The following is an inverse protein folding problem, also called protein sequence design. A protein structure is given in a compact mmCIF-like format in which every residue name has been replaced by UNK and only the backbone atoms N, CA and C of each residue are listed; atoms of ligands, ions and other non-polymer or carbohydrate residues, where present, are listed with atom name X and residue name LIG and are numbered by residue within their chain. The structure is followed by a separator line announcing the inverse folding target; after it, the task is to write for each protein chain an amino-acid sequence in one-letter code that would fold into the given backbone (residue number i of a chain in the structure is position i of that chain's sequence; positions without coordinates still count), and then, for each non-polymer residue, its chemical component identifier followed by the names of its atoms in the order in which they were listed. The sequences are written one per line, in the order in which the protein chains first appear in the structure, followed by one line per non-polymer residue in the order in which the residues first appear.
data_IF_825308193566
#
_entry.id   IF_825308193566
#
_cell.length_a   1.000
_cell.length_b   1.000
_cell.length_c   1.000
_cell.angle_alpha   90.00
_cell.angle_beta   90.00
_cell.angle_gamma   90.00
#
_symmetry.space_group_name_H-M   'P 1'
#
loop_
_entity.id
_entity.type
_entity.pdbx_description
1 polymer ?
#
# COMPACT_ATOMS: atom_id res chain seq x y z
N UNK A 1 10.47 15.12 29.57
CA UNK A 1 9.53 14.46 29.87
C UNK A 1 10.12 13.19 29.81
N UNK A 2 9.79 12.03 31.01
CA UNK A 2 10.42 11.11 30.33
C UNK A 2 9.43 10.13 29.59
N UNK A 3 10.08 9.71 28.34
CA UNK A 3 9.15 8.75 27.53
C UNK A 3 9.01 7.46 28.57
N UNK A 4 7.61 7.02 29.07
CA UNK A 4 7.58 5.95 29.69
C UNK A 4 7.94 4.70 28.75
N UNK A 5 8.71 3.14 28.79
CA UNK A 5 8.54 2.50 28.06
C UNK A 5 7.59 2.75 27.10
N UNK A 6 6.55 2.12 27.62
CA UNK A 6 4.74 2.03 26.72
C UNK A 6 4.97 3.09 25.36
N UNK A 7 5.62 4.63 25.54
CA UNK A 7 5.41 5.45 24.48
C UNK A 7 6.29 4.84 23.31
N UNK A 8 7.55 4.31 23.65
CA UNK A 8 8.53 4.31 23.01
C UNK A 8 8.12 3.05 21.81
N UNK A 9 7.09 1.87 22.31
CA UNK A 9 6.91 0.43 21.83
C UNK A 9 6.00 0.63 21.16
N UNK A 10 4.91 1.94 21.35
CA UNK A 10 3.99 2.45 20.53
C UNK A 10 4.21 2.82 19.48
N UNK A 11 5.45 4.31 19.44
CA UNK A 11 6.08 4.48 18.54
C UNK A 11 6.29 3.37 17.35
N UNK A 12 6.88 2.90 17.84
CA UNK A 12 7.65 1.33 17.07
C UNK A 12 6.56 0.59 16.22
N UNK A 13 5.70 -0.22 16.76
CA UNK A 13 4.80 -0.43 16.01
C UNK A 13 4.31 0.26 15.26
N UNK A 14 3.56 1.82 15.14
CA UNK A 14 3.06 2.76 14.27
C UNK A 14 4.53 2.65 13.10
N UNK A 15 5.48 3.00 13.37
CA UNK A 15 6.74 3.21 12.67
C UNK A 15 6.53 1.94 11.66
N UNK A 16 6.29 1.06 11.97
CA UNK A 16 6.27 -0.74 10.83
C UNK A 16 5.49 -0.53 10.36
N UNK A 17 3.84 -0.27 11.33
CA UNK A 17 3.07 -0.03 10.40
C UNK A 17 2.65 0.92 8.87
N UNK A 18 3.55 2.09 9.58
CA UNK A 18 3.49 3.06 8.54
C UNK A 18 4.48 2.57 6.97
N UNK A 19 5.74 1.84 7.66
CA UNK A 19 6.59 1.60 6.70
C UNK A 19 6.18 0.35 5.98
N UNK A 20 5.43 -0.98 6.09
CA UNK A 20 4.52 -1.59 4.89
C UNK A 20 3.53 -0.67 4.69
N UNK A 21 2.82 -0.21 4.60
CA UNK A 21 1.42 0.52 4.63
C UNK A 21 2.51 1.07 3.08
N UNK A 22 3.75 1.99 3.43
CA UNK A 22 4.13 2.98 2.29
C UNK A 22 4.93 1.91 1.04
N UNK A 23 5.28 0.40 1.80
CA UNK A 23 6.11 -0.48 1.11
C UNK A 23 4.62 -0.91 -0.39
N UNK A 24 3.18 -0.99 0.47
CA UNK A 24 2.65 -1.56 -0.28
C UNK A 24 2.20 -0.23 -1.27
N UNK A 25 2.27 0.79 -0.80
CA UNK A 25 1.94 2.15 -1.91
C UNK A 25 2.72 1.99 -2.97
N UNK A 26 3.95 1.67 -2.62
CA UNK A 26 5.15 2.05 -3.34
C UNK A 26 5.07 1.19 -4.35
N UNK A 27 5.01 -0.44 -4.41
CA UNK A 27 4.42 -1.83 -4.92
C UNK A 27 3.67 -1.18 -6.35
N UNK A 28 2.33 -0.86 -5.63
CA UNK A 28 1.25 -0.36 -6.38
C UNK A 28 1.27 0.69 -7.36
N UNK A 29 2.19 2.03 -6.80
CA UNK A 29 2.68 2.92 -7.78
C UNK A 29 3.46 2.64 -8.64
N UNK A 30 4.77 1.74 -8.65
CA UNK A 30 6.22 1.82 -8.85
C UNK A 30 6.64 0.70 -9.85
N UNK A 31 6.76 -0.12 -9.24
CA UNK A 31 6.38 -1.49 -9.22
C UNK A 31 5.85 -2.17 -10.40
N UNK A 32 4.47 -1.98 -10.44
CA UNK A 32 3.24 -2.42 -11.64
C UNK A 32 3.42 -1.31 -12.30
N UNK A 33 3.89 -0.33 -12.67
CA UNK A 33 3.66 0.09 -13.47
C UNK A 33 5.02 0.23 -14.53
N UNK A 34 5.98 0.08 -13.40
CA UNK A 34 7.62 -0.57 -13.98
C UNK A 34 7.66 -1.70 -14.74
N UNK A 35 7.09 -2.32 -14.36
CA UNK A 35 7.20 -3.96 -15.10
C UNK A 35 5.46 -4.07 -15.87
N UNK A 36 5.00 -3.44 -16.36
CA UNK A 36 3.60 -2.92 -17.04
C UNK A 36 3.93 -4.00 -18.21
N UNK A 37 5.37 -3.79 -19.30
CA UNK A 37 5.00 -4.73 -20.87
C UNK A 37 4.64 -6.29 -20.18
N UNK A 38 5.55 -6.71 -19.22
CA UNK A 38 5.40 -7.89 -18.93
C UNK A 38 4.18 -8.32 -18.12
N UNK A 39 3.56 -7.50 -17.25
CA UNK A 39 2.35 -7.23 -16.21
C UNK A 39 1.18 -7.71 -17.57
N UNK A 40 1.53 -6.78 -18.79
CA UNK A 40 0.44 -6.60 -19.57
C UNK A 40 -0.41 -7.78 -20.09
N UNK A 41 0.72 -8.65 -20.48
CA UNK A 41 0.53 -10.34 -20.78
C UNK A 41 -0.85 -11.08 -20.04
N UNK A 42 -1.09 -10.61 -18.94
CA UNK A 42 -2.14 -11.07 -18.00
C UNK A 42 -3.22 -10.22 -18.49
N UNK A 43 -4.19 -10.63 -18.71
CA UNK A 43 -5.60 -10.21 -18.75
C UNK A 43 -6.70 -10.41 -17.86
N UNK A 44 -6.74 -9.53 -17.25
CA UNK A 44 -7.55 -9.66 -16.29
C UNK A 44 -9.18 -8.78 -16.98
N UNK A 45 -10.41 -9.23 -16.37
CA UNK A 45 -11.50 -9.07 -17.12
C UNK A 45 -11.82 -8.21 -18.30
N UNK A 46 -10.74 -8.78 -18.97
CA UNK A 46 -11.00 -8.70 -21.03
C UNK A 46 -9.67 -7.21 -20.51
N UNK A 47 -9.11 -6.59 -19.50
CA UNK A 47 -7.92 -5.92 -19.65
C UNK A 47 -6.82 -6.21 -19.61
N UNK A 48 -6.13 -5.47 -20.39
CA UNK A 48 -4.05 -6.07 -19.79
C UNK A 48 -4.03 -5.34 -18.09
N UNK A 49 -3.63 -6.28 -17.29
CA UNK A 49 -3.56 -6.29 -16.12
C UNK A 49 -2.72 -5.06 -15.59
N UNK A 50 -1.73 -4.29 -16.27
CA UNK A 50 -1.05 -3.14 -15.65
C UNK A 50 -2.09 -1.90 -16.16
N UNK A 51 -2.87 -1.87 -17.36
CA UNK A 51 -4.16 -1.15 -17.46
C UNK A 51 -4.81 -1.27 -16.41
N UNK A 52 -5.71 -2.22 -15.98
CA UNK A 52 -6.66 -2.47 -14.90
C UNK A 52 -6.25 -1.96 -13.52
N UNK A 53 -4.76 -1.79 -12.91
CA UNK A 53 -3.77 -1.47 -11.74
C UNK A 53 -4.22 -0.38 -12.30
N UNK A 54 -4.03 0.52 -13.11
CA UNK A 54 -3.62 2.12 -13.32
C UNK A 54 -4.98 2.53 -13.70
N UNK A 55 -5.83 2.20 -14.00
CA UNK A 55 -7.35 2.62 -13.73
C UNK A 55 -8.13 2.73 -12.55
N UNK A 56 -8.40 1.45 -12.27
CA UNK A 56 -9.16 1.44 -10.79
C UNK A 56 -7.97 0.83 -9.74
N UNK A 57 -7.28 -0.14 -10.02
CA UNK A 57 -6.70 -1.46 -9.07
C UNK A 57 -6.05 -0.63 -8.22
N UNK A 58 -5.22 0.83 -8.44
CA UNK A 58 -4.49 1.07 -7.68
C UNK A 58 -4.92 2.18 -6.76
N UNK A 59 -6.72 2.46 -7.25
CA UNK A 59 -7.64 3.68 -6.43
C UNK A 59 -7.91 2.92 -5.19
N UNK A 60 -8.48 1.31 -5.49
CA UNK A 60 -9.25 0.49 -4.52
C UNK A 60 -8.04 0.90 -3.23
N UNK A 61 -6.66 -0.30 -4.00
CA UNK A 61 -5.64 -0.56 -2.87
C UNK A 61 -5.53 1.07 -2.25
N UNK A 62 -5.57 2.37 -2.68
CA UNK A 62 -4.73 3.23 -2.06
C UNK A 62 -6.36 3.79 -0.68
N UNK A 63 -7.72 3.06 -1.07
CA UNK A 63 -8.49 3.29 0.04
C UNK A 63 -7.93 2.22 1.12
N UNK A 64 -7.79 1.21 0.65
CA UNK A 64 -7.93 -0.15 1.58
C UNK A 64 -6.68 0.65 2.49
N UNK A 65 -5.65 0.96 1.87
CA UNK A 65 -4.17 1.93 2.82
C UNK A 65 -5.38 2.64 3.62
N UNK A 66 -5.88 3.33 3.63
CA UNK A 66 -5.87 4.66 4.31
C UNK A 66 -6.75 3.51 5.25
N UNK A 67 -8.04 3.21 4.96
CA UNK A 67 -9.05 2.39 5.57
C UNK A 67 -8.47 1.75 6.59
N UNK A 68 -7.36 0.61 6.60
CA UNK A 68 -6.29 0.41 7.26
C UNK A 68 -5.74 0.79 8.38
N UNK A 69 -5.22 1.83 7.92
CA UNK A 69 -4.16 2.51 8.97
C UNK A 69 -5.21 3.66 9.62
N UNK A 70 -6.36 4.01 9.70
CA UNK A 70 -7.38 4.54 10.67
C UNK A 70 -8.07 3.52 11.09
N UNK A 71 -8.36 2.46 11.07
CA UNK A 71 -8.85 1.31 11.78
C UNK A 71 -7.60 0.73 12.98
N UNK A 72 -6.34 0.63 12.30
CA UNK A 72 -5.69 0.74 13.16
C UNK A 72 -4.82 1.89 14.51
N UNK A 73 -5.06 2.63 13.90
CA UNK A 73 -4.76 4.00 14.60
C UNK A 73 -5.55 4.29 15.74
N UNK A 74 -7.48 4.36 15.82
CA UNK A 74 -8.40 4.91 16.21
C UNK A 74 -8.84 3.72 17.07
#
# INVERSE_FOLDING_TARGET
MQLSERHQEYWRKNLRLTAVLLAIWFVVTFVVIYFAPQLNEIVIMGFPFAFYMAAQGSLIIYVLVIWFYAHRMN
#
